data_IF_949525662805
#
_entry.id   IF_949525662805
#
_cell.length_a   1.000
_cell.length_b   1.000
_cell.length_c   1.000
_cell.angle_alpha   90.00
_cell.angle_beta   90.00
_cell.angle_gamma   90.00
#
_symmetry.space_group_name_H-M   'P 1'
#
loop_
_entity.id
_entity.type
_entity.pdbx_description
1 polymer ?
#
# COMPACT_ATOMS: atom_id res chain seq x y z
N UNK A 1 2.03 17.20 -1.18
CA UNK A 1 2.28 15.81 -1.62
C UNK A 1 3.52 16.06 -2.59
N UNK A 2 4.04 15.46 -1.51
CA UNK A 2 5.68 14.97 -1.60
C UNK A 2 5.91 13.85 -3.07
N UNK A 3 6.07 14.47 -3.70
CA UNK A 3 6.37 13.75 -5.36
C UNK A 3 7.18 12.82 -5.82
N UNK A 4 6.16 11.55 -5.72
CA UNK A 4 6.78 10.34 -5.65
C UNK A 4 8.15 10.25 -6.63
N UNK A 5 8.99 9.63 -5.76
CA UNK A 5 10.37 9.42 -6.14
C UNK A 5 10.48 7.99 -7.48
N UNK A 6 9.75 7.98 -8.42
CA UNK A 6 9.84 7.18 -9.28
C UNK A 6 11.15 6.55 -10.11
N UNK A 7 11.79 7.23 -9.84
CA UNK A 7 13.59 7.05 -10.01
C UNK A 7 14.14 5.89 -8.68
N UNK A 8 13.24 5.40 -8.04
CA UNK A 8 13.71 5.15 -6.75
C UNK A 8 13.00 3.65 -7.20
N UNK A 9 13.14 2.20 -6.97
CA UNK A 9 12.12 1.08 -6.91
C UNK A 9 11.65 1.06 -5.63
N UNK A 10 12.35 1.51 -4.97
CA UNK A 10 12.02 1.36 -3.22
C UNK A 10 11.15 2.43 -3.21
N UNK A 11 11.81 3.71 -3.65
CA UNK A 11 10.77 4.94 -3.34
C UNK A 11 9.01 4.81 -3.62
N UNK A 12 9.35 4.20 -4.70
CA UNK A 12 7.69 3.49 -5.33
C UNK A 12 6.95 2.41 -4.80
N UNK A 13 8.19 2.10 -4.17
CA UNK A 13 6.81 0.70 -2.87
C UNK A 13 6.70 1.12 -2.09
N UNK A 14 7.35 1.67 -1.45
CA UNK A 14 7.36 2.16 -0.01
C UNK A 14 6.09 3.40 -0.04
N UNK A 15 6.20 4.37 -1.40
CA UNK A 15 4.84 5.34 -1.47
C UNK A 15 3.41 4.94 -1.61
N UNK A 16 3.89 3.49 -2.05
CA UNK A 16 2.33 2.29 -2.39
C UNK A 16 1.88 2.11 -0.81
N UNK A 17 3.00 2.18 -0.21
CA UNK A 17 2.70 1.09 0.57
C UNK A 17 2.04 2.36 1.98
N UNK A 18 2.07 3.55 1.66
CA UNK A 18 1.97 4.64 2.46
C UNK A 18 0.34 5.13 2.15
N UNK A 19 0.11 4.81 0.54
CA UNK A 19 -0.98 4.88 0.22
C UNK A 19 -2.07 4.24 0.57
N UNK A 20 -1.75 2.69 0.31
CA UNK A 20 -2.68 1.77 1.11
C UNK A 20 -2.77 1.89 2.06
N UNK A 21 -2.10 2.35 3.09
CA UNK A 21 -2.55 2.60 4.59
C UNK A 21 -2.77 3.55 4.68
N UNK A 22 -2.93 5.27 4.22
CA UNK A 22 -3.74 5.80 4.36
C UNK A 22 -5.38 6.06 3.78
N UNK A 23 -5.98 6.32 4.87
CA UNK A 23 -7.32 6.17 4.63
C UNK A 23 -8.19 7.65 5.28
N UNK A 24 -8.76 7.60 4.95
CA UNK A 24 -9.86 8.68 5.48
C UNK A 24 -11.08 8.45 5.17
N UNK A 25 -12.02 8.12 6.09
CA UNK A 25 -13.39 7.91 6.02
C UNK A 25 -14.30 8.75 5.83
N UNK A 26 -13.84 10.10 5.46
CA UNK A 26 -14.84 11.22 4.50
C UNK A 26 -14.91 11.34 3.30
N UNK A 27 -13.44 10.79 2.70
CA UNK A 27 -12.89 10.45 1.31
C UNK A 27 -13.30 8.68 0.73
N UNK A 28 -13.10 7.71 1.63
CA UNK A 28 -13.03 6.60 1.42
C UNK A 28 -14.39 5.99 1.83
N UNK A 29 -15.45 5.34 1.55
CA UNK A 29 -16.29 4.36 1.81
C UNK A 29 -15.62 3.48 2.32
N UNK A 30 -14.69 2.71 1.38
CA UNK A 30 -14.08 1.64 2.31
C UNK A 30 -12.10 1.91 2.44
N UNK A 31 -11.88 0.34 2.24
CA UNK A 31 -10.58 0.08 1.94
C UNK A 31 -10.25 -0.10 1.03
N UNK A 32 -10.82 -0.78 -0.15
CA UNK A 32 -10.86 -0.59 -1.73
C UNK A 32 -11.37 1.13 -2.48
N UNK A 33 -12.51 1.78 -1.74
CA UNK A 33 -12.08 3.05 -2.38
C UNK A 33 -10.61 4.33 -2.51
N UNK A 34 -10.06 3.68 -0.75
CA UNK A 34 -8.52 3.85 -0.81
C UNK A 34 -7.68 4.09 -1.65
N UNK A 35 -7.49 2.42 -2.26
CA UNK A 35 -6.69 1.88 -3.13
C UNK A 35 -6.88 2.21 -4.32
N UNK A 36 -8.58 2.50 -5.24
CA UNK A 36 -8.50 3.41 -6.06
C UNK A 36 -8.17 4.60 -6.42
N UNK A 37 -8.07 5.45 -5.34
CA UNK A 37 -7.65 6.85 -5.04
C UNK A 37 -5.68 6.74 -5.33
N UNK A 38 -5.86 5.82 -4.63
CA UNK A 38 -3.50 5.67 -4.85
C UNK A 38 -3.51 4.93 -6.75
N UNK A 39 -4.97 4.51 -7.48
CA UNK A 39 -4.36 4.10 -8.54
C UNK A 39 -3.66 4.83 -9.30
N UNK A 40 -3.03 6.32 -9.49
CA UNK A 40 -2.05 6.73 -10.05
C UNK A 40 -0.47 6.46 -9.79
N UNK A 41 -0.81 5.90 -8.83
CA UNK A 41 0.58 5.35 -8.73
C UNK A 41 1.12 3.95 -9.09
N UNK A 42 0.21 3.24 -9.03
CA UNK A 42 0.29 1.60 -10.01
C UNK A 42 0.69 2.05 -11.41
N UNK A 43 1.26 1.03 -12.00
CA UNK A 43 1.03 0.44 -13.46
C UNK A 43 -0.49 0.13 -13.86
N UNK A 44 -0.95 0.41 -15.25
CA UNK A 44 -2.37 -0.01 -15.50
C UNK A 44 -2.65 -1.60 -15.71
N UNK A 45 -1.95 -2.19 -15.37
CA UNK A 45 -1.86 -3.37 -15.43
C UNK A 45 -2.39 -3.89 -13.73
N UNK A 46 -2.40 -3.33 -12.79
CA UNK A 46 -3.41 -2.88 -11.59
C UNK A 46 -4.96 -3.02 -11.54
N UNK A 47 -5.44 -1.80 -12.97
CA UNK A 47 -6.32 -1.43 -13.32
C UNK A 47 -6.73 -2.65 -13.47
N UNK A 48 -6.25 -3.75 -14.62
CA UNK A 48 -7.15 -4.60 -14.97
C UNK A 48 -7.50 -6.01 -13.72
N UNK A 49 -6.58 -6.05 -13.11
CA UNK A 49 -6.16 -7.10 -11.68
C UNK A 49 -7.37 -7.20 -10.72
N UNK A 50 -7.84 -5.81 -10.45
CA UNK A 50 -8.92 -5.11 -9.16
C UNK A 50 -10.40 -6.71 -8.71
N UNK A 51 -10.59 -7.21 -10.12
CA UNK A 51 -11.65 -8.43 -9.75
C UNK A 51 -10.96 -9.64 -9.10
N UNK A 52 -10.28 -9.61 -8.76
CA UNK A 52 -9.81 -11.02 -8.69
C UNK A 52 -8.80 -11.36 -7.29
N UNK A 53 -9.16 -11.35 -6.22
CA UNK A 53 -8.71 -12.07 -4.98
C UNK A 53 -7.92 -11.40 -3.82
N UNK A 54 -8.33 -10.30 -3.57
CA UNK A 54 -7.75 -9.20 -2.42
C UNK A 54 -9.44 -8.86 -1.78
N UNK A 55 -9.66 -9.52 -0.48
CA UNK A 55 -10.68 -9.08 0.22
C UNK A 55 -10.72 -7.66 0.80
N UNK A 56 -10.33 -6.60 -0.02
CA UNK A 56 -10.88 -5.40 0.31
C UNK A 56 -12.36 -4.68 0.92
N UNK A 57 -12.66 -5.85 1.10
CA UNK A 57 -14.50 -5.92 1.85
C UNK A 57 -14.88 -5.71 3.02
N UNK A 58 -14.14 -4.76 3.66
CA UNK A 58 -14.51 -4.00 5.24
C UNK A 58 -14.76 -2.70 4.57
N UNK A 59 -16.39 -2.76 4.71
CA UNK A 59 -16.55 -1.07 5.13
C UNK A 59 -15.90 -0.68 6.66
N UNK A 60 -15.81 0.87 6.56
CA UNK A 60 -15.39 1.35 7.80
C UNK A 60 -16.20 0.88 9.12
N UNK A 61 -15.51 1.01 10.13
CA UNK A 61 -16.41 0.74 11.42
C UNK A 61 -17.45 1.90 11.41
N UNK A 62 -18.50 2.02 12.12
CA UNK A 62 -19.45 2.89 12.02
C UNK A 62 -18.86 4.07 12.70
N UNK A 63 -18.54 4.34 13.61
CA UNK A 63 -17.56 4.75 14.93
C UNK A 63 -16.35 5.68 14.29
N UNK A 64 -15.87 4.81 13.23
CA UNK A 64 -15.00 5.81 12.68
C UNK A 64 -15.37 6.92 11.76
N UNK A 65 -16.45 6.57 10.78
CA UNK A 65 -17.34 7.21 9.99
C UNK A 65 -17.83 8.30 10.49
N UNK A 66 -18.79 8.10 11.93
CA UNK A 66 -19.35 9.27 12.48
C UNK A 66 -18.48 10.26 12.96
N UNK A 67 -17.02 9.93 13.61
CA UNK A 67 -15.95 10.57 13.49
C UNK A 67 -15.14 11.28 13.09
N UNK A 68 -15.71 10.97 11.27
CA UNK A 68 -14.62 11.39 10.13
C UNK A 68 -13.85 11.22 10.24
N UNK A 69 -12.64 10.39 10.58
CA UNK A 69 -11.55 9.51 11.21
C UNK A 69 -10.60 9.28 10.29
N UNK A 70 -9.00 9.44 10.14
CA UNK A 70 -8.35 9.08 9.07
C UNK A 70 -7.56 8.71 9.76
N UNK A 71 -6.10 7.77 8.74
CA UNK A 71 -5.17 7.08 9.49
C UNK A 71 -3.97 8.06 9.34
N UNK A 72 -2.59 7.55 9.88
CA UNK A 72 -1.46 8.18 9.95
C UNK A 72 -0.45 6.88 10.07
N UNK A 73 0.05 6.72 8.99
CA UNK A 73 0.54 5.42 8.76
C UNK A 73 2.31 5.48 9.13
N UNK A 74 2.69 4.69 10.04
CA UNK A 74 4.30 4.92 10.09
C UNK A 74 4.66 3.17 9.11
N UNK A 75 5.83 3.22 8.77
CA UNK A 75 6.22 2.30 7.52
C UNK A 75 7.73 2.53 8.41
N UNK A 76 7.99 0.95 8.10
CA UNK A 76 9.41 0.50 9.10
C UNK A 76 9.67 -1.05 8.05
N UNK A 77 11.04 -0.93 7.65
CA UNK A 77 11.62 -1.94 7.55
C UNK A 77 12.43 -2.85 8.18
N UNK A 78 12.28 -2.80 9.49
CA UNK A 78 13.10 -3.42 10.24
C UNK A 78 12.17 -4.19 11.16
N UNK A 79 11.23 -4.04 11.18
CA UNK A 79 9.95 -4.79 12.60
C UNK A 79 9.10 -6.45 11.87
N UNK A 80 9.74 -6.30 10.82
CA UNK A 80 8.98 -7.43 9.67
C UNK A 80 9.66 -9.05 11.02
N UNK A 81 8.49 -9.22 11.19
CA UNK A 81 8.98 -10.65 12.34
C UNK A 81 9.11 -11.88 11.10
N UNK A 82 9.97 -12.89 11.48
CA UNK A 82 10.59 -13.68 10.51
C UNK A 82 9.86 -14.37 9.67
N UNK A 83 8.58 -15.00 10.38
CA UNK A 83 7.71 -15.53 9.88
C UNK A 83 6.76 -14.96 8.79
N UNK A 84 7.37 -13.57 8.78
CA UNK A 84 6.08 -12.47 8.00
C UNK A 84 7.39 -12.07 7.11
N UNK A 85 8.72 -12.40 7.01
CA UNK A 85 9.74 -12.38 5.61
C UNK A 85 9.85 -13.52 4.85
N UNK A 86 9.51 -12.86 3.86
CA UNK A 86 9.65 -13.64 2.52
C UNK A 86 10.93 -14.32 2.14
N UNK A 87 11.23 -15.22 1.92
CA UNK A 87 12.73 -15.42 1.87
C UNK A 87 13.33 -15.31 0.03
N UNK A 88 11.95 -15.78 -0.51
CA UNK A 88 12.00 -16.14 -2.04
C UNK A 88 11.94 -14.36 -2.25
N UNK A 89 11.85 -13.43 -2.21
CA UNK A 89 12.21 -11.80 -2.39
C UNK A 89 14.00 -11.49 -2.30
N UNK A 90 14.43 -12.04 -2.56
CA UNK A 90 15.87 -11.70 -2.86
C UNK A 90 16.72 -11.24 -4.06
N UNK A 91 15.85 -11.40 -5.33
CA UNK A 91 16.26 -11.08 -6.40
C UNK A 91 15.54 -10.50 -7.00
N UNK A 92 16.24 -9.65 -8.31
CA UNK A 92 15.32 -9.01 -9.40
C UNK A 92 14.68 -10.29 -9.94
N UNK A 93 13.33 -10.74 -10.49
CA UNK A 93 12.76 -11.23 -11.69
C UNK A 93 12.26 -10.70 -12.88
N UNK A 94 12.05 -11.00 -13.83
CA UNK A 94 11.63 -10.42 -15.00
C UNK A 94 9.95 -11.03 -15.03
N UNK A 95 9.07 -9.50 -15.69
CA UNK A 95 7.67 -9.94 -15.59
C UNK A 95 7.39 -11.21 -17.84
N UNK A 96 6.41 -11.28 -17.80
CA UNK A 96 5.99 -11.87 -19.00
C UNK A 96 6.83 -10.78 -20.16
N UNK A 97 6.93 -10.19 -20.06
CA UNK A 97 7.63 -8.93 -21.19
C UNK A 97 8.70 -8.74 -20.77
N UNK A 98 9.66 -9.96 -20.32
CA UNK A 98 10.51 -9.49 -19.98
C UNK A 98 11.58 -7.85 -19.25
N UNK A 99 10.45 -7.39 -18.63
CA UNK A 99 10.57 -6.16 -17.80
C UNK A 99 11.22 -6.00 -16.26
N UNK A 100 12.46 -5.81 -15.79
CA UNK A 100 12.85 -6.08 -14.44
C UNK A 100 11.81 -5.54 -13.55
N UNK A 101 11.62 -6.63 -12.48
CA UNK A 101 10.37 -6.93 -11.39
C UNK A 101 11.19 -7.19 -10.19
N UNK A 102 11.05 -5.96 -9.36
CA UNK A 102 11.76 -5.84 -7.80
C UNK A 102 10.55 -6.05 -6.90
N UNK A 103 10.70 -7.08 -6.14
CA UNK A 103 10.05 -7.24 -4.63
C UNK A 103 10.25 -6.21 -3.15
N UNK A 104 9.37 -5.57 -2.98
CA UNK A 104 9.86 -5.15 -1.18
C UNK A 104 9.13 -5.47 -0.31
N UNK A 105 9.44 -5.64 0.81
CA UNK A 105 8.77 -5.98 2.13
C UNK A 105 8.78 -4.53 2.96
N UNK A 106 7.53 -4.29 3.64
CA UNK A 106 7.09 -2.88 4.65
C UNK A 106 6.37 -3.82 5.79
N UNK A 107 6.72 -3.51 6.83
CA UNK A 107 5.52 -3.29 8.24
C UNK A 107 5.15 -1.48 8.13
N UNK A 108 3.65 -1.81 7.56
CA UNK A 108 3.06 -0.58 7.80
C UNK A 108 1.73 -0.54 9.58
N UNK A 109 2.27 0.34 10.47
CA UNK A 109 1.82 0.18 11.63
C UNK A 109 0.64 1.45 11.30
N UNK A 110 -0.48 1.66 11.82
CA UNK A 110 -1.69 2.78 11.93
C UNK A 110 -2.57 2.84 12.72
N UNK A 111 -2.55 4.06 13.35
CA UNK A 111 -3.34 4.72 14.69
C UNK A 111 -4.44 5.42 13.68
N UNK A 112 -5.88 4.98 14.29
CA UNK A 112 -7.14 5.95 13.56
C UNK A 112 -6.85 7.23 14.63
N UNK A 113 -7.37 8.38 13.65
CA UNK A 113 -7.41 10.11 14.47
C UNK A 113 -9.02 10.28 13.95
N UNK A 114 -9.58 10.60 14.70
CA UNK A 114 -10.78 11.72 14.49
C UNK A 114 -10.17 12.88 14.47
N UNK A 115 -11.48 13.02 13.21
CA UNK A 115 -11.88 14.35 12.83
C UNK A 115 -11.39 15.59 13.75
N UNK A 116 -11.10 15.55 15.06
CA UNK A 116 -11.18 16.18 15.82
C UNK A 116 -9.50 16.73 16.33
N UNK A 117 -8.76 15.61 15.64
CA UNK A 117 -6.83 15.19 16.24
C UNK A 117 -6.95 14.17 17.07
N UNK A 118 -8.23 13.94 18.32
CA UNK A 118 -7.96 12.86 18.76
C UNK A 118 -7.76 11.86 18.78
N UNK A 119 -6.68 10.58 19.05
CA UNK A 119 -6.49 9.10 19.20
C UNK A 119 -8.17 8.69 18.83
N UNK A 120 -8.49 8.05 18.09
CA UNK A 120 -9.41 6.58 18.25
C UNK A 120 -8.80 5.66 18.45
N UNK A 121 -9.94 4.90 19.35
CA UNK A 121 -9.71 3.56 20.03
C UNK A 121 -9.11 2.04 19.17
N UNK A 122 -9.02 2.15 17.65
CA UNK A 122 -8.45 1.46 16.79
C UNK A 122 -7.13 1.82 16.11
N UNK A 123 -6.40 0.43 16.19
CA UNK A 123 -4.85 0.82 15.43
C UNK A 123 -4.72 -0.75 14.66
N UNK A 124 -3.77 -0.65 13.81
CA UNK A 124 -3.40 -1.66 12.75
C UNK A 124 -2.06 -1.85 12.31
N UNK A 125 -2.16 -3.03 12.29
CA UNK A 125 -0.54 -3.49 11.50
C UNK A 125 -0.84 -4.54 10.43
N UNK A 126 0.17 -4.40 9.09
CA UNK A 126 0.07 -4.76 8.20
C UNK A 126 1.31 -5.46 7.61
N UNK A 127 2.09 -6.54 7.11
CA UNK A 127 3.08 -6.77 6.15
C UNK A 127 2.72 -6.53 4.94
N UNK A 128 3.13 -5.38 4.21
CA UNK A 128 3.16 -5.69 2.57
C UNK A 128 4.12 -6.15 2.24
N UNK A 129 3.57 -6.84 1.00
CA UNK A 129 4.91 -6.46 -0.23
C UNK A 129 4.39 -6.40 -1.67
N UNK A 130 5.15 -5.78 -2.08
CA UNK A 130 5.30 -4.50 -3.14
C UNK A 130 5.95 -5.04 -4.24
N UNK A 131 5.56 -5.39 -5.49
CA UNK A 131 6.30 -5.61 -6.49
C UNK A 131 6.24 -4.71 -7.66
N UNK A 132 7.13 -4.05 -8.10
CA UNK A 132 7.23 -2.71 -8.62
C UNK A 132 8.27 -3.16 -9.85
N UNK A 133 7.54 -2.48 -10.88
CA UNK A 133 8.22 -3.01 -12.31
C UNK A 133 8.68 -1.79 -13.12
N UNK A 134 10.13 -2.08 -13.95
CA UNK A 134 10.34 -0.49 -14.58
C UNK A 134 9.61 -0.81 -16.12
N UNK A 135 8.94 0.17 -16.34
CA UNK A 135 8.12 0.78 -17.45
C UNK A 135 8.59 1.07 -18.38
N UNK A 136 9.77 2.04 -18.28
CA UNK A 136 10.62 2.89 -18.89
C UNK A 136 12.22 3.22 -18.51
N UNK A 137 13.33 2.89 -18.56
CA UNK A 137 14.33 3.40 -17.89
C UNK A 137 14.60 4.38 -16.84
N UNK A 138 14.66 4.34 -15.63
CA UNK A 138 14.29 5.13 -14.68
C UNK A 138 12.80 5.79 -14.59
N UNK A 139 11.89 4.89 -14.72
CA UNK A 139 10.51 5.07 -14.28
C UNK A 139 10.39 3.75 -14.03
N UNK A 140 10.13 4.11 -12.51
CA UNK A 140 9.28 2.83 -12.20
C UNK A 140 8.19 2.76 -11.38
N UNK A 141 6.82 1.69 -11.59
CA UNK A 141 5.30 1.68 -11.15
C UNK A 141 5.52 0.84 -10.60
N UNK A 142 4.30 0.28 -9.66
CA UNK A 142 3.81 -0.54 -8.84
C UNK A 142 3.34 -1.36 -10.03
N UNK A 143 3.94 -2.84 -9.93
CA UNK A 143 3.22 -4.15 -10.67
C UNK A 143 1.77 -4.31 -10.26
N UNK A 144 1.94 -5.06 -8.83
CA UNK A 144 1.39 -6.01 -7.86
C UNK A 144 1.52 -5.56 -6.01
N UNK A 145 0.70 -5.71 -5.38
CA UNK A 145 0.78 -6.04 -4.01
C UNK A 145 -0.05 -6.72 -3.27
N UNK A 146 0.57 -7.13 -2.06
CA UNK A 146 -0.36 -8.36 -0.85
C UNK A 146 0.34 -7.63 0.45
N UNK A 147 -0.73 -8.09 1.03
CA UNK A 147 -0.65 -7.73 2.48
C UNK A 147 -1.15 -9.06 3.21
N UNK A 148 -0.51 -9.34 4.70
CA UNK A 148 -1.24 -9.91 5.32
C UNK A 148 -1.05 -9.75 6.68
#
# INVERSE_FOLDING_TARGET
MDSVQRGSPEGVARAAVASLTTWDTVQDASEHDAVDRSGPLFSGWLEGQQNGTQETSSRWAEELVEQGAFTEPKISDYDIASEYKNPALTSPTADTEGREVRPYQFSARWDWIRGDGSPAIQSGERVYTVWVVEESPGRWSVLEYSYR
#
